data_IF_780821008667
#
_entry.id   IF_780821008667
#
_cell.length_a   1.000
_cell.length_b   1.000
_cell.length_c   1.000
_cell.angle_alpha   90.00
_cell.angle_beta   90.00
_cell.angle_gamma   90.00
#
_symmetry.space_group_name_H-M   'P 1'
#
loop_
_entity.id
_entity.type
_entity.pdbx_description
1 polymer ?
#
# COMPACT_ATOMS: atom_id res chain seq x y z
N UNK A 1 -25.22 22.21 6.10
CA UNK A 1 -25.15 22.23 5.01
C UNK A 1 -24.08 21.89 3.71
N UNK A 2 -22.65 21.71 4.01
CA UNK A 2 -21.42 21.23 3.30
C UNK A 2 -21.77 19.80 3.16
N UNK A 3 -22.26 19.37 4.06
CA UNK A 3 -21.58 17.67 3.76
C UNK A 3 -22.75 17.00 3.26
N UNK A 4 -24.48 17.98 2.97
CA UNK A 4 -25.02 17.32 2.57
C UNK A 4 -24.91 17.41 0.65
N UNK A 5 -24.21 18.15 0.58
CA UNK A 5 -23.97 18.32 -0.95
C UNK A 5 -22.37 17.87 -1.44
N UNK A 6 -21.85 16.86 -0.71
CA UNK A 6 -20.25 16.46 -0.62
C UNK A 6 -20.93 15.21 -1.24
N UNK A 7 -20.05 14.92 -2.25
CA UNK A 7 -19.36 13.62 -3.40
C UNK A 7 -18.83 12.78 -2.48
N UNK A 8 -17.73 13.45 -1.59
CA UNK A 8 -16.82 12.86 -0.80
C UNK A 8 -16.29 14.07 0.49
N UNK A 9 -16.05 13.28 1.75
CA UNK A 9 -15.84 13.55 2.84
C UNK A 9 -14.53 13.42 3.25
N UNK A 10 -13.41 14.32 3.21
CA UNK A 10 -11.81 14.22 3.45
C UNK A 10 -11.63 14.76 5.00
N UNK A 11 -11.57 13.48 5.99
CA UNK A 11 -11.40 13.56 6.93
C UNK A 11 -9.48 14.11 7.48
N UNK A 12 -9.11 15.09 7.78
CA UNK A 12 -7.33 15.41 7.95
C UNK A 12 -6.99 14.90 9.55
N UNK A 13 -6.40 13.88 9.67
CA UNK A 13 -5.68 13.46 11.15
C UNK A 13 -4.43 13.81 10.85
N UNK A 14 -4.04 14.60 12.11
CA UNK A 14 -2.44 14.89 12.48
C UNK A 14 -1.84 13.35 12.48
N UNK A 15 -1.26 13.10 13.07
CA UNK A 15 -0.50 11.49 13.22
C UNK A 15 0.18 11.51 14.34
N UNK A 16 -0.18 12.89 15.12
CA UNK A 16 0.75 12.67 16.14
C UNK A 16 -0.94 13.28 17.09
N UNK A 17 -1.24 14.27 16.51
CA UNK A 17 -2.85 14.50 17.80
C UNK A 17 -4.48 14.06 17.14
N UNK A 18 -4.51 13.28 17.42
CA UNK A 18 -5.70 12.75 17.52
C UNK A 18 -6.36 12.58 18.69
N UNK A 19 -7.23 13.38 19.31
CA UNK A 19 -8.01 13.87 20.61
C UNK A 19 -8.85 12.82 20.58
N UNK A 20 -9.95 11.86 21.58
CA UNK A 20 -10.68 11.17 21.69
C UNK A 20 -11.66 11.90 21.71
N UNK A 21 -12.29 13.14 22.60
CA UNK A 21 -13.08 13.81 22.57
C UNK A 21 -13.52 14.43 20.94
N UNK A 22 -12.94 14.62 20.39
CA UNK A 22 -13.07 15.61 18.72
C UNK A 22 -13.33 14.36 17.79
N UNK A 23 -13.09 13.37 18.03
CA UNK A 23 -13.25 11.99 17.44
C UNK A 23 -15.17 11.73 17.56
N UNK A 24 -14.88 11.43 18.66
CA UNK A 24 -16.57 10.95 18.91
C UNK A 24 -17.63 12.16 18.34
N UNK A 25 -17.59 13.18 18.26
CA UNK A 25 -18.48 14.36 17.30
C UNK A 25 -17.98 14.14 16.20
N UNK A 26 -17.29 13.91 15.64
CA UNK A 26 -17.32 13.19 13.39
C UNK A 26 -17.64 12.18 13.35
N UNK A 27 -17.37 11.58 14.66
CA UNK A 27 -17.68 10.19 14.12
C UNK A 27 -19.52 10.00 13.75
N UNK A 28 -20.12 10.59 14.77
CA UNK A 28 -21.71 11.04 14.61
C UNK A 28 -21.95 11.79 13.46
N UNK A 29 -21.07 12.81 13.22
CA UNK A 29 -21.63 13.54 11.75
C UNK A 29 -21.74 12.31 10.25
N UNK A 30 -20.27 11.49 10.59
CA UNK A 30 -20.44 10.80 9.20
C UNK A 30 -21.12 9.99 9.07
N UNK A 31 -21.10 9.42 10.28
CA UNK A 31 -21.64 8.13 10.46
C UNK A 31 -23.22 8.47 9.95
N UNK A 32 -23.54 9.79 10.18
CA UNK A 32 -25.26 9.80 9.71
C UNK A 32 -25.25 10.65 8.30
N UNK A 33 -23.86 11.05 7.75
CA UNK A 33 -23.37 11.54 6.34
C UNK A 33 -23.40 10.16 5.26
N UNK A 34 -22.85 9.35 5.76
CA UNK A 34 -22.73 8.06 5.22
C UNK A 34 -23.86 7.14 4.73
N UNK A 35 -24.62 6.97 5.91
CA UNK A 35 -26.02 6.13 6.38
C UNK A 35 -27.06 6.56 5.70
N UNK A 36 -27.11 8.25 5.37
CA UNK A 36 -28.40 9.36 4.77
C UNK A 36 -28.22 9.40 3.75
N UNK A 37 -26.91 9.34 3.03
CA UNK A 37 -26.59 10.00 1.69
C UNK A 37 -25.60 9.08 0.70
N UNK A 38 -25.02 8.13 1.53
CA UNK A 38 -23.87 7.12 0.88
C UNK A 38 -22.73 7.94 0.74
N UNK A 39 -22.42 9.03 1.24
CA UNK A 39 -21.12 9.42 0.81
C UNK A 39 -20.44 9.08 1.32
N UNK A 40 -18.94 9.56 0.46
CA UNK A 40 -17.74 8.24 -0.12
C UNK A 40 -17.08 9.02 1.60
N UNK A 41 -16.67 8.47 2.48
CA UNK A 41 -15.61 9.40 3.75
C UNK A 41 -14.10 8.68 3.49
N UNK A 42 -13.39 9.35 2.95
CA UNK A 42 -11.79 9.00 3.62
C UNK A 42 -11.22 9.54 4.19
N UNK A 43 -10.20 9.21 4.69
CA UNK A 43 -8.91 9.92 5.49
C UNK A 43 -7.64 9.95 5.28
N UNK A 44 -7.55 11.22 5.48
CA UNK A 44 -5.88 11.97 5.10
C UNK A 44 -5.06 12.03 6.04
N UNK A 45 -4.55 10.99 6.80
CA UNK A 45 -3.35 10.99 7.58
C UNK A 45 -2.07 12.32 7.14
N UNK A 46 -1.85 12.95 8.07
CA UNK A 46 -0.70 14.13 7.77
C UNK A 46 0.20 13.45 8.58
N UNK A 47 1.29 13.10 7.68
CA UNK A 47 2.64 12.78 8.82
C UNK A 47 3.71 13.74 8.80
N UNK A 48 3.73 14.49 10.11
CA UNK A 48 4.99 15.32 10.11
C UNK A 48 6.62 14.86 10.24
N UNK A 49 7.44 15.60 9.93
CA UNK A 49 8.66 15.51 9.72
C UNK A 49 9.35 14.55 11.28
N UNK A 50 9.00 15.64 12.43
CA UNK A 50 8.89 15.07 13.65
C UNK A 50 8.44 13.91 14.27
N UNK A 51 8.16 12.98 13.81
CA UNK A 51 7.56 11.75 13.72
C UNK A 51 8.58 10.71 13.02
N UNK A 52 9.85 10.44 14.00
CA UNK A 52 10.95 9.95 13.38
C UNK A 52 10.62 8.66 12.83
N UNK A 53 10.71 7.75 11.35
CA UNK A 53 10.73 6.59 10.98
C UNK A 53 10.58 5.81 11.68
N UNK A 54 9.16 5.08 11.98
CA UNK A 54 8.48 4.23 12.83
C UNK A 54 7.72 4.00 12.06
N UNK A 55 7.26 3.09 11.29
CA UNK A 55 6.31 2.25 9.88
C UNK A 55 5.65 1.68 11.33
N UNK A 56 5.87 1.56 12.58
CA UNK A 56 5.60 1.20 13.47
C UNK A 56 4.36 2.08 14.37
N UNK A 57 4.39 3.99 14.37
CA UNK A 57 3.67 4.85 14.08
C UNK A 57 2.40 4.94 13.66
N UNK A 58 2.43 4.93 12.25
CA UNK A 58 1.95 4.33 10.97
C UNK A 58 0.71 3.30 11.16
N UNK A 59 1.42 2.07 11.20
CA UNK A 59 0.76 1.11 11.87
C UNK A 59 -0.33 1.05 12.91
N UNK A 60 0.32 1.63 13.74
CA UNK A 60 -0.41 1.83 15.12
C UNK A 60 -1.47 3.02 15.07
N UNK A 61 -1.13 3.76 14.20
CA UNK A 61 -2.70 4.88 14.11
C UNK A 61 -3.37 4.32 12.90
N UNK A 62 -2.66 4.04 11.73
CA UNK A 62 -3.94 3.11 11.10
C UNK A 62 -4.54 2.06 11.84
N UNK A 63 -4.15 1.51 13.17
CA UNK A 63 -5.32 0.23 13.05
C UNK A 63 -5.52 1.05 14.58
N UNK A 64 -5.60 2.25 15.21
CA UNK A 64 -6.34 2.53 16.20
C UNK A 64 -7.44 3.35 15.41
N UNK A 65 -7.14 4.05 14.16
CA UNK A 65 -8.57 4.79 13.27
C UNK A 65 -8.99 3.87 12.57
N UNK A 66 -8.73 2.69 12.58
CA UNK A 66 -9.45 1.59 11.74
C UNK A 66 -10.80 0.80 12.88
N UNK A 67 -10.04 0.86 14.32
CA UNK A 67 -11.42 0.27 15.29
C UNK A 67 -11.84 0.67 15.39
N UNK A 68 -11.72 2.36 15.43
CA UNK A 68 -12.90 3.30 15.93
C UNK A 68 -13.97 3.85 14.25
N UNK A 69 -13.57 3.30 13.17
CA UNK A 69 -14.34 4.59 12.11
C UNK A 69 -14.77 3.21 11.09
N UNK A 70 -15.77 2.60 11.66
CA UNK A 70 -16.17 1.84 10.21
C UNK A 70 -16.57 2.08 9.21
N UNK A 71 -17.03 3.50 8.85
CA UNK A 71 -17.37 4.78 7.66
C UNK A 71 -16.24 4.81 6.92
N UNK A 72 -14.63 4.74 7.18
CA UNK A 72 -13.76 5.11 6.34
C UNK A 72 -13.54 3.87 5.01
N UNK A 73 -14.04 4.13 3.76
CA UNK A 73 -13.66 3.27 3.27
C UNK A 73 -12.64 3.15 2.53
N UNK A 74 -11.59 4.42 2.95
CA UNK A 74 -10.10 4.62 2.47
C UNK A 74 -9.14 5.80 3.26
N UNK A 75 -7.93 5.92 3.45
CA UNK A 75 -6.98 6.34 3.99
C UNK A 75 -5.73 6.84 3.01
N UNK A 76 -5.68 7.86 3.17
CA UNK A 76 -4.62 8.18 2.62
C UNK A 76 -3.47 9.30 3.45
N UNK A 77 -2.24 8.75 2.97
CA UNK A 77 -0.88 9.36 3.57
C UNK A 77 0.15 10.35 3.10
N UNK A 78 0.01 11.29 3.70
CA UNK A 78 0.33 12.63 2.77
C UNK A 78 1.52 13.04 3.98
N UNK A 79 3.08 13.03 3.60
CA UNK A 79 3.54 13.33 4.29
C UNK A 79 4.14 14.99 4.19
N UNK A 80 4.62 15.49 5.09
CA UNK A 80 5.45 16.84 5.25
C UNK A 80 6.90 16.91 5.60
N UNK A 81 7.40 17.86 4.65
CA UNK A 81 7.17 18.88 4.11
C UNK A 81 6.59 18.80 3.14
N UNK A 82 5.50 19.28 2.35
CA UNK A 82 4.26 19.00 1.09
C UNK A 82 5.29 19.43 -0.30
N UNK A 83 6.45 20.36 -0.31
CA UNK A 83 7.40 20.22 -1.24
C UNK A 83 8.29 19.13 -1.89
N UNK A 84 8.57 18.66 -0.77
CA UNK A 84 9.38 17.48 -0.54
C UNK A 84 9.08 15.88 -1.34
N UNK A 85 7.45 16.32 -0.77
CA UNK A 85 6.48 14.93 -0.72
C UNK A 85 5.34 15.25 -1.71
N UNK A 86 5.57 16.03 -2.38
CA UNK A 86 4.34 16.41 -3.95
C UNK A 86 4.00 15.70 -4.47
N UNK A 87 4.40 14.32 -4.30
CA UNK A 87 4.22 13.06 -5.61
C UNK A 87 2.68 12.45 -4.27
N UNK A 88 2.75 12.86 -2.82
CA UNK A 88 1.66 12.10 -2.36
C UNK A 88 0.37 12.84 -2.31
N UNK A 89 0.49 14.02 -2.08
CA UNK A 89 -0.50 14.89 -2.67
C UNK A 89 -1.32 15.01 -4.15
N UNK A 90 -0.24 14.56 -5.07
CA UNK A 90 -0.93 14.18 -6.58
C UNK A 90 -1.22 12.85 -6.00
N UNK A 91 -0.96 11.55 -5.97
CA UNK A 91 -1.67 10.85 -5.74
C UNK A 91 -3.19 10.46 -5.16
N UNK A 92 -3.39 11.44 -3.69
CA UNK A 92 -4.47 11.47 -3.00
C UNK A 92 -5.41 12.20 -4.01
N UNK A 93 -4.58 13.53 -4.89
CA UNK A 93 -5.51 14.42 -5.26
C UNK A 93 -6.09 13.71 -6.89
N UNK A 94 -5.11 12.68 -7.64
CA UNK A 94 -5.43 11.87 -8.58
C UNK A 94 -7.06 10.59 -8.61
N UNK A 95 -6.51 9.93 -7.02
CA UNK A 95 -7.59 9.51 -6.18
C UNK A 95 -9.19 10.08 -6.02
N UNK A 96 -9.33 10.95 -5.36
CA UNK A 96 -10.47 11.82 -5.20
C UNK A 96 -11.10 12.49 -5.91
N UNK A 97 -10.29 12.35 -7.67
CA UNK A 97 -10.59 13.33 -9.05
C UNK A 97 -11.21 12.29 -9.88
N UNK A 98 -10.65 10.46 -9.47
CA UNK A 98 -11.24 9.92 -10.04
C UNK A 98 -10.36 9.39 -11.32
N UNK A 99 -9.78 9.89 -11.18
CA UNK A 99 -8.24 9.81 -12.47
C UNK A 99 -7.08 9.04 -11.99
N UNK A 100 -6.92 8.32 -10.92
CA UNK A 100 -6.39 7.39 -10.69
C UNK A 100 -5.84 6.10 -11.84
N UNK A 101 -4.36 5.68 -11.67
CA UNK A 101 -4.32 4.78 -13.09
C UNK A 101 -3.76 3.37 -11.95
N UNK A 102 -4.37 2.21 -12.64
CA UNK A 102 -4.28 0.68 -11.97
C UNK A 102 -3.47 0.08 -12.57
N UNK A 103 -2.35 -0.69 -12.09
CA UNK A 103 -1.59 -1.16 -12.90
C UNK A 103 -1.77 -2.83 -12.38
N UNK A 104 -2.39 -3.52 -13.28
CA UNK A 104 -2.63 -4.90 -13.18
C UNK A 104 -1.61 -5.68 -13.47
N UNK A 105 -1.48 -6.90 -12.81
CA UNK A 105 0.37 -7.70 -13.28
C UNK A 105 -0.34 -9.16 -13.13
N UNK A 106 0.46 -9.87 -14.04
CA UNK A 106 -0.29 -11.07 -14.77
C UNK A 106 0.85 -11.78 -14.10
N UNK A 107 0.20 -13.50 -13.96
CA UNK A 107 1.43 -14.53 -13.14
C UNK A 107 2.38 -14.85 -14.35
N UNK A 108 3.49 -15.53 -14.31
CA UNK A 108 4.57 -16.02 -15.25
C UNK A 108 5.83 -16.83 -15.09
N UNK A 109 5.46 -16.93 -13.59
CA UNK A 109 7.01 -17.34 -12.30
C UNK A 109 8.42 -17.11 -13.16
N UNK A 110 9.43 -17.40 -13.24
CA UNK A 110 10.80 -16.13 -13.60
C UNK A 110 10.30 -14.77 -14.65
N UNK A 111 9.15 -14.71 -15.66
CA UNK A 111 9.11 -14.25 -16.40
C UNK A 111 8.46 -13.19 -16.28
N UNK A 112 7.90 -13.36 -15.25
CA UNK A 112 7.33 -11.99 -14.18
C UNK A 112 7.98 -11.19 -13.91
N UNK A 113 9.41 -11.10 -13.72
CA UNK A 113 10.21 -9.98 -12.96
C UNK A 113 10.53 -9.19 -14.42
N UNK A 114 10.03 -9.69 -15.54
CA UNK A 114 9.62 -8.57 -17.03
C UNK A 114 9.05 -7.15 -16.38
N UNK A 115 7.87 -7.76 -15.66
CA UNK A 115 7.44 -6.59 -15.12
C UNK A 115 7.77 -5.11 -14.28
N UNK A 116 9.53 -5.06 -13.96
CA UNK A 116 9.97 -4.34 -13.42
C UNK A 116 10.61 -3.75 -14.97
N UNK A 117 10.78 -3.61 -15.99
CA UNK A 117 10.97 -3.42 -16.80
C UNK A 117 9.41 -2.83 -17.55
N UNK A 118 8.65 -3.31 -17.48
CA UNK A 118 7.49 -1.98 -17.90
C UNK A 118 6.83 -1.19 -16.46
N UNK A 119 7.08 -1.78 -15.56
CA UNK A 119 7.44 -0.49 -14.35
C UNK A 119 7.96 0.91 -14.41
N UNK A 120 9.57 0.38 -14.80
CA UNK A 120 10.47 1.33 -15.53
C UNK A 120 10.22 2.43 -16.56
N UNK A 121 9.70 1.88 -17.54
CA UNK A 121 9.39 2.60 -19.14
C UNK A 121 7.77 3.21 -18.19
N UNK A 122 7.01 3.07 -17.43
CA UNK A 122 5.80 3.47 -16.94
C UNK A 122 6.43 5.26 -16.64
N UNK A 123 7.66 4.38 -15.16
CA UNK A 123 7.87 6.05 -14.56
C UNK A 123 8.93 6.67 -15.64
N UNK A 124 9.67 6.64 -16.88
CA UNK A 124 9.89 7.53 -17.51
C UNK A 124 9.68 7.67 -18.62
N UNK A 125 8.28 7.51 -18.63
CA UNK A 125 7.02 8.19 -19.68
C UNK A 125 6.40 9.13 -18.34
N UNK A 126 6.70 9.42 -17.33
CA UNK A 126 5.45 10.11 -16.46
C UNK A 126 4.63 9.60 -16.38
N UNK A 127 4.11 8.31 -16.01
CA UNK A 127 2.96 7.92 -15.75
C UNK A 127 3.09 7.26 -14.32
N UNK A 128 2.28 7.77 -13.62
CA UNK A 128 2.15 7.47 -12.12
C UNK A 128 1.18 5.88 -12.15
N UNK A 129 1.59 5.24 -11.10
CA UNK A 129 0.73 4.50 -11.00
C UNK A 129 0.54 4.73 -9.51
N UNK A 130 -0.99 4.37 -9.33
CA UNK A 130 -1.63 5.07 -7.97
C UNK A 130 -2.16 3.52 -7.18
N UNK A 131 -2.47 2.38 -8.28
CA UNK A 131 -2.92 1.34 -7.31
C UNK A 131 -2.25 -0.17 -8.11
N UNK A 132 -2.06 -1.16 -7.60
CA UNK A 132 -1.17 -2.19 -7.81
C UNK A 132 -2.06 -3.17 -7.40
N UNK A 133 -2.26 -4.23 -8.47
CA UNK A 133 -2.97 -5.21 -8.49
C UNK A 133 -2.19 -6.82 -9.18
N UNK A 134 -1.89 -7.88 -8.52
CA UNK A 134 -1.47 -8.70 -9.59
C UNK A 134 -1.70 -10.04 -9.19
N UNK A 135 -0.97 -11.28 -9.79
CA UNK A 135 -1.49 -12.50 -9.46
C UNK A 135 -0.11 -13.20 -9.40
N UNK A 136 0.66 -14.36 -8.49
CA UNK A 136 1.83 -14.98 -8.68
C UNK A 136 2.72 -14.20 -8.16
N UNK A 137 3.86 -13.99 -9.53
CA UNK A 137 4.53 -13.18 -9.97
C UNK A 137 4.49 -11.75 -9.87
N UNK A 138 3.60 -11.41 -10.49
CA UNK A 138 3.21 -10.01 -10.39
C UNK A 138 2.17 -9.95 -9.04
N UNK A 139 1.47 -10.26 -8.34
CA UNK A 139 0.92 -10.07 -7.01
C UNK A 139 2.47 -9.88 -6.03
N UNK A 140 3.37 -10.43 -6.36
CA UNK A 140 5.42 -10.44 -5.98
C UNK A 140 5.24 -8.65 -6.49
N UNK A 141 5.86 -8.67 -7.29
CA UNK A 141 6.40 -7.13 -8.02
C UNK A 141 5.34 -6.30 -7.27
N UNK A 142 3.77 -6.45 -7.62
CA UNK A 142 2.98 -5.37 -7.02
C UNK A 142 3.43 -4.94 -5.33
N UNK A 143 3.33 -6.10 -4.65
CA UNK A 143 3.93 -6.00 -3.60
C UNK A 143 5.03 -4.98 -3.42
N UNK A 144 6.20 -5.43 -3.75
CA UNK A 144 7.41 -4.79 -3.94
C UNK A 144 7.01 -3.04 -4.59
N UNK A 145 6.30 -2.72 -5.36
CA UNK A 145 6.07 -1.81 -6.24
C UNK A 145 5.23 -0.98 -5.06
N UNK A 146 4.18 -1.42 -4.05
CA UNK A 146 3.95 -0.65 -3.03
C UNK A 146 4.89 -0.07 -2.06
N UNK A 147 5.25 -0.94 -1.93
CA UNK A 147 6.45 -1.24 -1.06
C UNK A 147 7.34 -0.13 -0.91
N UNK A 148 8.13 0.43 -2.54
CA UNK A 148 9.13 1.17 -2.91
C UNK A 148 8.37 1.72 -3.95
N UNK A 149 7.25 2.76 -3.67
CA UNK A 149 6.50 3.57 -4.74
C UNK A 149 7.31 4.07 -5.84
N UNK A 150 8.10 5.27 -5.19
CA UNK A 150 9.64 5.84 -5.31
C UNK A 150 10.87 6.10 -5.01
N UNK A 151 10.89 4.95 -5.34
CA UNK A 151 12.60 3.58 -5.34
C UNK A 151 12.58 2.80 -6.18
N UNK A 152 12.74 2.96 -7.55
CA UNK A 152 13.30 2.45 -8.38
C UNK A 152 14.50 1.12 -7.84
N UNK A 153 15.45 1.42 -7.28
CA UNK A 153 16.86 1.02 -7.55
C UNK A 153 16.29 0.39 -5.79
N UNK A 154 15.59 0.70 -4.82
CA UNK A 154 15.08 -0.63 -3.92
C UNK A 154 14.32 -1.43 -4.53
N UNK A 155 13.19 -1.13 -5.47
CA UNK A 155 12.24 -2.56 -5.76
C UNK A 155 12.85 -3.35 -6.84
N UNK A 156 14.24 -2.70 -7.75
CA UNK A 156 15.09 -4.04 -8.48
C UNK A 156 16.02 -4.97 -7.62
N UNK A 157 16.24 -4.00 -6.40
CA UNK A 157 17.38 -4.99 -5.93
C UNK A 157 16.72 -5.95 -4.62
N UNK A 158 15.45 -5.33 -4.16
CA UNK A 158 14.16 -6.30 -3.40
C UNK A 158 13.99 -7.42 -4.72
N UNK A 159 13.45 -7.10 -5.31
CA UNK A 159 13.24 -8.41 -6.35
C UNK A 159 14.39 -9.37 -7.04
N UNK A 160 15.62 -8.58 -7.09
CA UNK A 160 16.82 -9.50 -7.33
C UNK A 160 17.01 -10.33 -6.28
N UNK A 161 17.43 -10.46 -4.96
CA UNK A 161 17.15 -10.76 -3.81
C UNK A 161 16.47 -12.12 -3.49
N UNK A 162 14.83 -11.56 -3.95
CA UNK A 162 14.03 -12.55 -3.86
C UNK A 162 14.62 -13.77 -4.98
N UNK A 163 14.60 -13.42 -6.77
CA UNK A 163 15.01 -14.50 -7.24
C UNK A 163 16.07 -15.22 -7.29
N UNK A 164 17.26 -14.04 -6.52
CA UNK A 164 18.35 -15.45 -5.98
C UNK A 164 17.97 -16.74 -5.37
N UNK A 165 17.36 -16.17 -4.11
CA UNK A 165 16.43 -17.14 -3.16
C UNK A 165 15.48 -18.33 -3.99
N UNK A 166 14.68 -17.72 -4.73
CA UNK A 166 14.21 -18.43 -5.64
C UNK A 166 15.24 -19.85 -6.37
N UNK A 167 16.30 -19.21 -7.19
CA UNK A 167 16.73 -20.15 -8.17
C UNK A 167 18.03 -20.99 -7.70
N UNK A 168 17.88 -21.44 -6.03
CA UNK A 168 19.00 -21.94 -5.07
C UNK A 168 18.16 -23.75 -5.26
N UNK A 169 18.57 -24.51 -6.00
CA UNK A 169 18.78 -25.75 -6.30
C UNK A 169 18.34 -26.49 -5.23
N UNK A 170 19.76 -26.05 -4.26
CA UNK A 170 20.02 -26.27 -2.80
C UNK A 170 18.32 -26.41 -2.15
N UNK A 171 18.29 -25.44 -2.44
CA UNK A 171 16.79 -25.35 -1.48
C UNK A 171 15.50 -25.39 -1.92
N UNK A 172 15.34 -25.85 -3.29
CA UNK A 172 14.31 -26.71 -3.96
C UNK A 172 14.14 -27.84 -3.29
N UNK A 173 15.59 -28.48 -3.06
CA UNK A 173 15.71 -30.14 -2.85
C UNK A 173 15.24 -30.16 -0.97
N UNK A 174 15.43 -29.28 -0.41
CA UNK A 174 15.42 -29.31 1.05
C UNK A 174 14.05 -29.19 1.20
N UNK A 175 13.37 -28.46 0.51
CA UNK A 175 11.99 -27.92 0.61
C UNK A 175 10.75 -29.42 -0.12
N UNK A 176 11.29 -29.94 -0.62
CA UNK A 176 10.83 -31.40 -1.35
C UNK A 176 10.01 -32.41 0.03
N UNK A 177 8.81 -32.29 -0.46
CA UNK A 177 7.76 -33.50 0.44
C UNK A 177 7.56 -34.82 0.31
N UNK A 178 7.06 -35.71 0.89
CA UNK A 178 6.50 -36.88 0.16
C UNK A 178 5.27 -36.29 -0.16
N UNK A 179 4.97 -37.26 -1.44
CA UNK A 179 3.82 -36.71 -2.43
C UNK A 179 2.93 -36.83 -1.82
N UNK A 180 2.36 -36.77 -1.05
CA UNK A 180 0.62 -36.89 -0.68
C UNK A 180 -0.15 -35.63 -1.15
N UNK A 181 0.32 -34.77 -0.58
CA UNK A 181 -0.40 -33.15 -1.31
C UNK A 181 -0.37 -32.26 -1.67
N UNK A 182 1.27 -32.00 -1.94
CA UNK A 182 2.03 -31.44 -2.69
C UNK A 182 3.53 -31.73 -2.63
N UNK A 183 4.62 -31.37 -4.23
CA UNK A 183 5.95 -31.57 -3.77
C UNK A 183 6.59 -30.80 -2.92
N UNK A 184 6.14 -29.38 -2.29
CA UNK A 184 6.56 -28.71 -2.37
C UNK A 184 5.74 -28.30 -0.80
N UNK A 185 6.70 -27.83 0.52
CA UNK A 185 6.11 -27.31 1.57
C UNK A 185 5.30 -26.03 1.81
N UNK A 186 6.18 -24.90 0.97
CA UNK A 186 6.31 -23.66 0.50
C UNK A 186 7.05 -22.68 1.81
N UNK A 187 7.72 -23.58 2.44
CA UNK A 187 7.85 -23.02 4.33
C UNK A 187 8.98 -21.95 4.02
N UNK A 188 10.11 -22.31 2.53
CA UNK A 188 11.27 -21.42 2.30
C UNK A 188 10.71 -20.18 1.66
N UNK A 189 9.57 -20.38 0.37
CA UNK A 189 8.60 -19.55 -0.39
C UNK A 189 8.58 -18.31 0.57
N UNK A 190 7.88 -18.75 1.84
CA UNK A 190 7.05 -17.54 2.66
C UNK A 190 8.18 -16.99 3.53
N UNK A 191 9.20 -17.83 3.95
CA UNK A 191 10.76 -16.81 4.65
C UNK A 191 10.94 -16.15 3.47
N UNK A 192 11.22 -16.46 2.32
CA UNK A 192 11.76 -15.29 1.46
C UNK A 192 10.98 -14.02 1.01
N UNK A 193 9.68 -14.21 1.03
CA UNK A 193 8.73 -13.00 1.10
C UNK A 193 8.21 -12.66 2.13
N UNK A 194 8.89 -13.04 3.07
CA UNK A 194 8.53 -12.17 4.62
C UNK A 194 10.53 -11.63 4.87
N UNK A 195 11.46 -12.01 4.42
CA UNK A 195 12.33 -11.65 4.52
C UNK A 195 12.62 -10.01 3.53
N UNK A 196 12.15 -9.78 2.25
CA UNK A 196 11.69 -9.00 1.32
C UNK A 196 10.76 -7.66 1.61
N UNK A 197 9.33 -8.34 2.24
CA UNK A 197 8.54 -7.67 2.78
C UNK A 197 8.04 -6.71 4.10
N UNK A 198 8.47 -8.02 4.92
CA UNK A 198 8.76 -7.61 6.11
C UNK A 198 10.17 -6.73 7.02
N UNK A 199 10.98 -6.92 6.21
CA UNK A 199 12.12 -6.46 7.00
C UNK A 199 12.22 -5.40 6.85
N UNK A 200 12.48 -4.52 8.12
CA UNK A 200 12.76 -3.01 8.14
C UNK A 200 13.59 -2.62 7.37
#
# INVERSE_FOLDING_TARGET
>A
MCIQQADCILLLADSQHVQPDEADRLEECISWAHEAKNVRVELVVIQSPSAVDTTEASSQTSERLNRNWSVISKYHLVRCPFDEHEKDFQRMSRRVSGKSIGLCLGGGGARGLAHLGVIKALNEVGVCIDLVGGTSQGAFVGALLAKYPDDEDKLIEAARIMAQDMSSIKEKLLDLTLPITSYFSGYRFNLGIKKVLVSK
#
